data_IF_139604417640
#
_entry.id   IF_139604417640
#
_cell.length_a   1.000
_cell.length_b   1.000
_cell.length_c   1.000
_cell.angle_alpha   90.00
_cell.angle_beta   90.00
_cell.angle_gamma   90.00
#
_symmetry.space_group_name_H-M   'P 1'
#
loop_
_entity.id
_entity.type
_entity.pdbx_description
1 polymer ?
#
# COMPACT_ATOMS: atom_id res chain seq x y z
N UNK A 1 20.37 11.43 -9.69
CA UNK A 1 19.60 10.10 -9.21
C UNK A 1 18.95 9.98 -10.01
N UNK A 2 18.28 8.86 -11.08
CA UNK A 2 17.19 8.34 -11.35
C UNK A 2 16.10 8.17 -10.37
N UNK A 3 15.11 8.93 -10.08
CA UNK A 3 14.10 8.35 -9.13
C UNK A 3 13.55 7.04 -9.72
N UNK A 4 13.65 6.40 -8.71
CA UNK A 4 12.82 4.61 -9.49
C UNK A 4 11.63 4.72 -8.07
N UNK A 5 10.50 4.89 -8.95
CA UNK A 5 9.17 4.96 -8.59
C UNK A 5 8.75 3.21 -7.92
N UNK A 6 9.05 3.48 -6.88
CA UNK A 6 8.15 1.92 -6.06
C UNK A 6 6.97 1.66 -6.66
N UNK A 7 6.84 0.76 -7.55
CA UNK A 7 5.55 0.43 -7.95
C UNK A 7 5.17 -0.96 -6.99
N UNK A 8 4.35 -1.49 -6.33
CA UNK A 8 3.80 -2.55 -5.53
C UNK A 8 3.85 -3.66 -6.49
N UNK A 9 4.65 -4.85 -6.02
CA UNK A 9 3.86 -6.12 -6.92
C UNK A 9 3.21 -6.92 -6.07
N UNK A 10 3.21 -7.01 -5.25
CA UNK A 10 1.82 -6.96 -4.16
C UNK A 10 0.81 -5.89 -3.78
N UNK A 11 -0.37 -6.48 -3.66
CA UNK A 11 -1.35 -5.40 -2.67
C UNK A 11 -2.03 -6.49 -1.33
N UNK A 12 -2.08 -5.98 -0.35
CA UNK A 12 -3.19 -6.09 0.74
C UNK A 12 -4.32 -5.11 0.98
N UNK A 13 -5.57 -5.62 0.86
CA UNK A 13 -6.86 -4.61 0.77
C UNK A 13 -7.40 -5.27 1.95
N UNK A 14 -8.61 -4.90 2.51
CA UNK A 14 -9.32 -5.56 3.39
C UNK A 14 -9.47 -6.71 3.35
N UNK A 15 -10.36 -7.48 2.21
CA UNK A 15 -10.17 -9.10 2.29
C UNK A 15 -9.82 -9.56 1.86
N UNK A 16 -8.71 -8.86 0.53
CA UNK A 16 -8.42 -9.65 -0.49
C UNK A 16 -6.90 -9.09 -0.39
N UNK A 17 -5.90 -9.82 -1.30
CA UNK A 17 -5.09 -9.92 -2.00
C UNK A 17 -4.65 -9.95 -3.28
N UNK A 18 -3.27 -9.25 -4.05
CA UNK A 18 -3.22 -9.03 -5.45
C UNK A 18 -1.41 -9.36 -5.61
N UNK A 19 -1.59 -10.00 -6.58
CA UNK A 19 0.01 -10.26 -7.02
C UNK A 19 0.17 -10.25 -8.51
N UNK A 20 1.26 -9.24 -9.25
CA UNK A 20 1.55 -9.17 -10.14
C UNK A 20 2.47 -10.34 -10.54
N UNK A 21 1.66 -11.35 -11.57
CA UNK A 21 2.49 -12.22 -12.03
C UNK A 21 3.35 -12.19 -13.28
N UNK A 22 4.23 -13.24 -13.22
CA UNK A 22 5.29 -13.01 -14.74
C UNK A 22 5.11 -12.68 -16.02
N UNK A 23 3.77 -12.81 -16.52
CA UNK A 23 3.39 -12.44 -17.79
C UNK A 23 2.65 -11.38 -17.87
N UNK A 24 2.50 -10.51 -16.39
CA UNK A 24 1.77 -9.48 -16.42
C UNK A 24 0.25 -9.21 -16.40
N UNK A 25 -0.65 -11.03 -15.97
CA UNK A 25 -1.38 -10.72 -15.27
C UNK A 25 -1.38 -10.28 -14.12
N UNK A 26 -2.99 -10.73 -13.52
CA UNK A 26 -3.00 -10.29 -11.73
C UNK A 26 -3.79 -11.49 -10.80
N UNK A 27 -3.08 -11.74 -10.49
CA UNK A 27 -3.81 -13.47 -9.54
C UNK A 27 -4.47 -12.32 -8.34
N UNK A 28 -5.64 -12.55 -7.89
CA UNK A 28 -6.57 -12.12 -6.68
C UNK A 28 -6.78 -13.48 -6.01
N UNK A 29 -6.96 -13.03 -4.63
CA UNK A 29 -7.46 -13.98 -3.71
C UNK A 29 -8.63 -13.61 -2.39
N UNK A 30 -9.38 -14.03 -1.79
CA UNK A 30 -10.02 -13.64 -0.62
C UNK A 30 -11.93 -13.53 -0.90
N UNK A 31 -12.47 -12.40 -0.17
CA UNK A 31 -13.72 -11.71 -0.31
C UNK A 31 -13.48 -11.24 -1.93
N UNK A 32 -14.42 -11.76 -2.85
CA UNK A 32 -14.64 -10.83 -4.16
C UNK A 32 -16.30 -10.31 -3.70
N UNK A 33 -16.66 -9.75 -2.46
CA UNK A 33 -18.31 -9.94 -2.45
C UNK A 33 -18.72 -7.78 -3.07
N UNK A 34 -17.46 -7.35 -3.64
CA UNK A 34 -18.01 -5.90 -4.33
C UNK A 34 -17.00 -6.26 -6.07
N UNK A 35 -16.87 -7.22 -6.08
CA UNK A 35 -16.03 -7.68 -7.42
C UNK A 35 -14.70 -6.73 -7.69
N UNK A 36 -13.61 -6.78 -6.12
CA UNK A 36 -12.77 -6.55 -5.96
C UNK A 36 -11.53 -7.85 -6.67
N UNK A 37 -12.44 -8.83 -7.21
CA UNK A 37 -11.47 -9.72 -7.71
C UNK A 37 -11.90 -10.12 -8.82
N UNK A 38 -12.37 -8.95 -9.69
CA UNK A 38 -13.12 -9.17 -11.06
C UNK A 38 -11.68 -8.34 -11.68
N UNK A 39 -10.58 -9.44 -11.97
CA UNK A 39 -8.91 -9.06 -12.49
C UNK A 39 -8.68 -9.57 -13.46
N UNK A 40 -9.41 -10.78 -13.72
CA UNK A 40 -8.87 -12.05 -14.86
C UNK A 40 -8.42 -11.24 -16.39
N UNK A 41 -9.42 -10.53 -16.37
CA UNK A 41 -9.09 -9.35 -18.08
C UNK A 41 -8.16 -8.98 -18.15
N UNK A 42 -7.00 -8.12 -16.78
CA UNK A 42 -6.12 -7.65 -17.09
C UNK A 42 -4.97 -8.17 -17.39
N UNK A 43 -4.44 -7.25 -18.02
CA UNK A 43 -3.04 -7.11 -18.56
C UNK A 43 -2.19 -6.36 -18.89
N UNK A 44 -0.65 -6.47 -19.22
CA UNK A 44 0.50 -5.77 -18.91
C UNK A 44 0.25 -4.93 -18.01
N UNK A 45 -0.09 -5.52 -16.64
CA UNK A 45 0.07 -4.82 -15.51
C UNK A 45 1.37 -5.12 -14.74
N UNK A 46 2.26 -4.11 -14.34
CA UNK A 46 3.65 -3.25 -13.49
C UNK A 46 3.19 -3.57 -12.10
N UNK A 47 1.71 -3.16 -11.58
CA UNK A 47 1.85 -2.78 -10.01
C UNK A 47 0.68 -2.99 -9.93
N UNK A 48 0.20 -2.93 -8.27
CA UNK A 48 -1.11 -3.28 -8.03
C UNK A 48 -1.76 -2.56 -6.89
N UNK A 49 -2.64 -1.91 -6.72
CA UNK A 49 -2.78 -1.38 -5.17
C UNK A 49 -4.41 -1.66 -5.17
N UNK A 50 -4.72 -2.12 -3.24
CA UNK A 50 -5.62 -2.74 -3.02
C UNK A 50 -6.41 -1.81 -1.53
N UNK A 51 -7.58 -1.45 -2.20
CA UNK A 51 -8.27 -0.53 -0.67
C UNK A 51 -8.01 -1.46 0.51
N UNK A 52 -7.27 -0.50 1.11
CA UNK A 52 -7.47 -0.83 2.61
C UNK A 52 -8.55 -0.27 3.58
N UNK A 53 -9.17 -1.14 4.49
CA UNK A 53 -10.13 -0.32 5.33
C UNK A 53 -9.90 -1.09 7.09
N UNK A 54 -9.82 -0.39 8.01
CA UNK A 54 -10.13 -1.07 9.55
C UNK A 54 -11.25 -1.73 9.46
N UNK A 55 -11.35 -3.13 10.08
CA UNK A 55 -12.11 -4.01 10.32
C UNK A 55 -13.65 -3.80 11.18
N UNK A 56 -13.99 -1.78 11.10
CA UNK A 56 -15.22 -1.44 11.20
C UNK A 56 -16.46 -2.00 10.38
N UNK A 57 -17.32 -2.46 11.44
CA UNK A 57 -18.68 -3.11 10.89
C UNK A 57 -19.60 -3.28 9.86
N UNK A 58 -18.98 -2.73 8.80
CA UNK A 58 -19.76 -2.58 7.52
C UNK A 58 -19.38 -2.29 6.16
N UNK A 59 -18.00 -2.50 6.05
CA UNK A 59 -17.33 -2.29 4.99
C UNK A 59 -16.81 -3.40 4.04
N UNK A 60 -16.65 -4.22 4.57
CA UNK A 60 -16.37 -5.73 3.40
C UNK A 60 -16.19 -5.53 2.02
N UNK A 61 -16.37 -4.01 1.83
CA UNK A 61 -16.06 -3.74 0.21
C UNK A 61 -14.85 -3.23 -0.04
N UNK A 62 -14.40 -3.25 -1.09
CA UNK A 62 -12.95 -3.04 -1.26
C UNK A 62 -12.88 -2.48 -3.11
N UNK A 63 -12.23 -2.06 -3.57
CA UNK A 63 -11.64 -1.93 -4.77
C UNK A 63 -9.98 -2.47 -4.73
N UNK A 64 -9.72 -2.81 -6.50
CA UNK A 64 -8.41 -3.50 -6.41
C UNK A 64 -8.28 -2.05 -7.89
N UNK A 65 -6.54 -1.81 -7.85
CA UNK A 65 -6.28 -0.93 -8.73
C UNK A 65 -5.11 -1.64 -9.44
N UNK A 66 -4.70 -1.78 -10.57
CA UNK A 66 -3.55 -1.96 -11.61
C UNK A 66 -2.79 -0.60 -12.85
N UNK A 67 -1.69 -0.81 -12.59
CA UNK A 67 -0.90 0.06 -13.15
C UNK A 67 -0.11 -0.94 -14.47
N UNK A 68 -0.67 -0.45 -15.72
CA UNK A 68 -0.36 -0.89 -16.86
C UNK A 68 1.17 -0.44 -17.30
N UNK A 69 1.97 -0.92 -17.94
CA UNK A 69 3.15 -0.74 -18.17
C UNK A 69 3.48 0.82 -19.40
N UNK A 70 1.93 0.92 -20.03
CA UNK A 70 1.91 2.46 -20.82
C UNK A 70 1.34 3.40 -19.32
N UNK A 71 1.54 3.29 -18.73
CA UNK A 71 1.22 4.10 -17.77
C UNK A 71 -0.92 4.69 -17.62
N UNK A 72 -1.31 3.45 -18.10
CA UNK A 72 -2.98 3.34 -17.54
C UNK A 72 -3.41 2.67 -16.69
N UNK A 73 -4.42 3.27 -16.31
CA UNK A 73 -4.64 2.45 -15.13
C UNK A 73 -6.22 1.77 -15.00
N UNK A 74 -6.18 0.51 -14.33
CA UNK A 74 -7.13 -0.10 -14.12
C UNK A 74 -7.67 0.01 -12.95
N UNK A 75 -9.22 -0.43 -12.81
CA UNK A 75 -9.95 -0.61 -11.29
C UNK A 75 -10.99 -1.46 -11.50
N UNK A 76 -11.01 -2.16 -10.26
CA UNK A 76 -12.86 -2.79 -10.00
C UNK A 76 -13.17 -3.18 -8.81
N UNK A 77 -14.10 -3.40 -8.30
CA UNK A 77 -14.52 -3.44 -7.08
C UNK A 77 -15.84 -2.47 -6.96
N UNK A 78 -16.04 -2.50 -5.59
CA UNK A 78 -16.62 -1.21 -4.74
C UNK A 78 -16.31 0.05 -5.53
N UNK A 79 -17.68 0.69 -6.10
CA UNK A 79 -17.04 2.19 -6.92
C UNK A 79 -18.66 3.44 -6.23
N UNK A 80 -18.75 3.33 -4.84
CA UNK A 80 -19.80 4.24 -4.63
C UNK A 80 -19.31 5.83 -4.34
N UNK A 81 -18.40 6.29 -4.16
CA UNK A 81 -17.74 7.29 -4.22
C UNK A 81 -16.60 7.95 -5.55
N UNK A 82 -16.90 6.70 -6.44
CA UNK A 82 -16.16 7.02 -7.81
C UNK A 82 -14.32 6.54 -7.66
N UNK A 83 -14.29 5.80 -6.70
CA UNK A 83 -12.60 5.04 -6.57
C UNK A 83 -12.11 4.90 -7.83
N UNK A 84 -13.02 4.17 -8.25
CA UNK A 84 -13.04 3.45 -9.84
C UNK A 84 -12.61 4.24 -10.94
N UNK A 85 -13.16 5.07 -11.09
CA UNK A 85 -13.04 6.45 -12.06
C UNK A 85 -11.62 6.99 -12.53
N UNK A 86 -10.93 5.91 -12.91
CA UNK A 86 -9.37 6.13 -13.14
C UNK A 86 -8.96 5.68 -14.79
N UNK A 87 -10.02 5.32 -15.41
CA UNK A 87 -9.63 5.42 -16.85
C UNK A 87 -9.73 6.14 -18.15
N UNK A 88 -9.90 7.46 -17.51
CA UNK A 88 -8.97 8.50 -17.98
C UNK A 88 -7.45 9.01 -17.85
N UNK A 89 -7.07 8.22 -16.81
CA UNK A 89 -5.89 8.77 -16.50
C UNK A 89 -4.36 8.12 -17.48
N UNK A 90 -3.57 9.00 -17.36
CA UNK A 90 -2.22 8.72 -18.45
C UNK A 90 -1.12 9.55 -17.74
N UNK A 91 0.06 8.10 -18.21
CA UNK A 91 1.67 9.00 -17.82
C UNK A 91 1.99 8.31 -16.43
N UNK A 92 0.57 7.51 -15.72
CA UNK A 92 0.57 7.22 -14.30
C UNK A 92 1.79 6.47 -14.10
N UNK A 93 2.75 6.43 -13.03
CA UNK A 93 4.40 5.86 -13.31
C UNK A 93 4.29 5.04 -11.39
N UNK A 94 2.70 5.02 -10.65
CA UNK A 94 2.34 4.43 -9.39
C UNK A 94 1.07 5.11 -8.73
N UNK A 95 0.72 3.51 -8.46
CA UNK A 95 -0.92 3.70 -8.10
C UNK A 95 -0.58 3.63 -6.06
N UNK A 96 -1.77 3.89 -5.47
CA UNK A 96 -2.69 3.42 -4.03
C UNK A 96 -3.55 3.60 -4.22
N UNK A 97 -3.95 2.63 -2.97
CA UNK A 97 -5.66 2.79 -2.98
C UNK A 97 -5.65 2.33 -1.36
N UNK A 98 -6.42 3.77 -0.84
CA UNK A 98 -7.19 3.65 0.37
C UNK A 98 -8.29 3.13 0.68
N UNK A 99 -9.11 3.66 1.49
CA UNK A 99 -10.17 3.65 1.98
C UNK A 99 -11.35 4.56 0.73
N UNK A 100 -12.14 4.05 0.05
CA UNK A 100 -12.81 4.79 -0.97
C UNK A 100 -11.75 5.92 -1.76
N UNK A 101 -10.67 5.36 -2.04
CA UNK A 101 -10.12 6.37 -2.89
C UNK A 101 -9.04 5.67 -3.57
N UNK A 102 -8.28 6.47 -4.64
CA UNK A 102 -7.20 6.10 -5.28
C UNK A 102 -6.35 6.74 -5.68
N UNK A 103 -5.42 6.95 -5.65
CA UNK A 103 -4.23 8.41 -6.09
C UNK A 103 -3.43 7.42 -7.49
N UNK A 104 -2.93 7.50 -7.96
CA UNK A 104 -1.55 7.77 -9.28
C UNK A 104 -0.80 9.03 -8.88
N UNK A 105 -0.12 8.82 -9.13
CA UNK A 105 1.55 9.72 -9.00
C UNK A 105 1.54 9.69 -10.34
N UNK A 106 1.97 10.62 -11.32
CA UNK A 106 2.34 11.55 -12.95
C UNK A 106 4.01 11.39 -12.89
N UNK A 107 4.24 10.72 -13.84
CA UNK A 107 6.07 11.05 -14.28
C UNK A 107 6.20 12.64 -13.77
N UNK A 108 5.63 13.82 -14.07
CA UNK A 108 6.09 14.78 -13.65
C UNK A 108 5.75 15.15 -12.56
N UNK A 109 5.38 14.73 -11.27
CA UNK A 109 5.58 14.50 -9.97
C UNK A 109 4.24 15.24 -9.49
N UNK A 110 3.27 15.08 -10.35
CA UNK A 110 1.52 15.60 -9.77
C UNK A 110 1.15 14.41 -9.34
N UNK A 111 0.26 14.93 -8.50
CA UNK A 111 -1.17 13.88 -8.12
C UNK A 111 -2.26 13.91 -8.61
N UNK A 112 -2.93 12.56 -8.75
CA UNK A 112 -4.36 12.58 -9.11
C UNK A 112 -4.99 11.69 -7.93
N UNK A 113 -6.23 11.91 -7.90
CA UNK A 113 -6.73 11.51 -7.07
C UNK A 113 -8.32 11.24 -7.31
N UNK A 114 -9.00 10.03 -7.22
CA UNK A 114 -10.46 9.73 -7.81
C UNK A 114 -10.59 9.09 -6.38
N UNK A 115 -12.35 8.93 -6.11
CA UNK A 115 -13.27 8.54 -4.38
C UNK A 115 -13.59 9.71 -3.65
N UNK A 116 -13.40 9.22 -2.47
CA UNK A 116 -14.00 10.14 -1.06
C UNK A 116 -13.16 11.15 -1.10
N UNK A 117 -14.21 12.56 -1.22
CA UNK A 117 -13.60 13.91 -0.60
C UNK A 117 -13.88 14.56 0.32
N UNK A 118 -14.71 14.11 1.30
CA UNK A 118 -15.68 14.05 2.72
C UNK A 118 -14.19 14.62 3.96
N UNK A 119 -13.26 14.32 3.49
CA UNK A 119 -12.42 14.20 4.81
C UNK A 119 -11.08 15.21 4.33
N UNK A 120 -10.83 15.89 3.29
CA UNK A 120 -9.56 16.25 2.32
C UNK A 120 -9.04 15.24 1.79
N UNK A 121 -8.81 14.28 1.88
CA UNK A 121 -8.22 13.05 1.63
C UNK A 121 -7.74 12.77 0.42
N UNK A 122 -8.26 13.63 -0.77
CA UNK A 122 -8.29 13.83 -2.18
C UNK A 122 -7.76 15.41 -2.66
N UNK A 123 -7.24 16.35 -1.35
CA UNK A 123 -6.95 17.35 -1.71
C UNK A 123 -5.04 17.51 -2.02
N UNK A 124 -4.83 16.94 -3.40
CA UNK A 124 -3.33 16.56 -4.06
C UNK A 124 -3.42 17.35 -5.08
N UNK A 125 -4.43 18.04 -5.61
CA UNK A 125 -4.01 18.88 -6.87
C UNK A 125 -2.74 19.94 -6.84
N UNK A 126 -2.65 20.37 -5.97
CA UNK A 126 -1.52 21.19 -5.60
C UNK A 126 0.01 20.45 -5.24
N UNK A 127 -0.48 19.18 -4.93
CA UNK A 127 1.29 18.98 -5.02
C UNK A 127 1.98 18.59 -6.16
N UNK A 128 3.11 19.00 -5.70
CA UNK A 128 4.48 18.78 -6.86
C UNK A 128 5.90 18.46 -6.64
N UNK A 129 6.00 18.09 -7.28
CA UNK A 129 7.63 17.23 -7.21
C UNK A 129 7.47 15.72 -6.30
N UNK A 130 6.32 15.54 -6.23
CA UNK A 130 5.77 13.98 -5.52
C UNK A 130 6.92 12.69 -6.32
N UNK A 131 7.05 11.94 -5.62
CA UNK A 131 7.88 10.85 -5.75
C UNK A 131 7.42 9.36 -5.25
N UNK A 132 6.73 9.68 -4.40
CA UNK A 132 6.27 8.68 -3.44
C UNK A 132 4.75 9.02 -2.81
N UNK A 133 3.83 8.12 -3.30
CA UNK A 133 2.17 8.42 -2.35
C UNK A 133 1.79 6.86 -1.45
N UNK A 134 0.93 7.34 -0.65
CA UNK A 134 0.78 6.37 -0.05
C UNK A 134 -1.16 7.16 0.65
N UNK A 135 -2.00 6.12 0.49
CA UNK A 135 -3.55 6.29 0.63
C UNK A 135 -3.98 5.60 2.38
N UNK A 136 -3.58 6.15 3.28
CA UNK A 136 -4.09 5.35 4.62
C UNK A 136 -5.99 5.15 4.48
N UNK A 137 -6.73 4.99 5.51
CA UNK A 137 -8.39 5.67 5.60
C UNK A 137 -8.82 6.44 5.01
N UNK A 138 -8.04 7.58 5.84
CA UNK A 138 -8.60 8.83 6.38
C UNK A 138 -7.53 9.60 5.75
N UNK A 139 -6.32 9.52 5.58
CA UNK A 139 -5.36 11.04 4.97
C UNK A 139 -4.72 9.88 3.51
N UNK A 140 -4.14 10.98 3.44
CA UNK A 140 -2.73 10.66 1.94
C UNK A 140 -1.62 11.27 2.53
N UNK A 141 -0.67 10.55 1.90
CA UNK A 141 0.45 11.35 2.42
C UNK A 141 1.40 11.12 1.00
N UNK A 142 2.53 11.62 1.02
CA UNK A 142 3.80 11.88 0.05
C UNK A 142 5.30 12.28 0.34
N UNK A 143 5.73 11.84 -0.74
CA UNK A 143 7.58 12.57 -0.79
C UNK A 143 7.71 13.21 -1.26
N UNK A 144 8.24 14.09 -1.43
CA UNK A 144 9.31 15.19 -2.64
C UNK A 144 10.52 14.32 -3.12
N UNK A 145 10.74 14.65 -4.00
CA UNK A 145 11.80 14.59 -4.68
C UNK A 145 13.08 15.29 -3.29
N UNK A 146 12.95 16.53 -2.84
CA UNK A 146 13.86 16.53 -2.01
C UNK A 146 14.22 16.41 -0.27
N UNK A 147 12.93 15.19 -0.40
CA UNK A 147 12.97 14.15 0.96
C UNK A 147 11.73 14.61 2.05
N UNK A 148 11.03 15.48 1.48
CA UNK A 148 10.17 16.41 2.55
C UNK A 148 9.05 15.93 2.25
N UNK A 149 8.20 15.24 3.33
CA UNK A 149 6.57 14.87 3.09
C UNK A 149 5.34 16.27 2.53
N UNK A 150 4.57 15.89 2.45
CA UNK A 150 3.09 16.33 2.56
C UNK A 150 2.37 15.23 2.93
N UNK A 151 1.07 16.32 3.65
CA UNK A 151 0.36 15.30 4.25
C UNK A 151 -1.21 15.80 3.82
N UNK A 152 -2.42 15.32 3.48
CA UNK A 152 -4.01 16.05 3.72
C UNK A 152 -4.86 14.66 4.38
N UNK A 153 -6.17 15.18 4.69
CA UNK A 153 -6.85 14.88 4.79
C UNK A 153 -7.45 14.56 6.82
N UNK A 154 -7.78 13.41 7.06
CA UNK A 154 -8.04 13.91 8.76
C UNK A 154 -7.19 13.75 9.40
N UNK A 155 -6.76 14.70 10.18
CA UNK A 155 -5.86 14.92 11.30
C UNK A 155 -5.72 14.73 12.86
N UNK A 156 -7.07 14.08 12.89
CA UNK A 156 -7.58 13.61 14.56
C UNK A 156 -6.80 13.23 15.57
N UNK A 157 -5.71 12.32 15.00
CA UNK A 157 -4.77 11.32 15.56
C UNK A 157 -3.43 11.45 15.18
N UNK A 158 -3.11 12.48 14.52
CA UNK A 158 -1.82 12.59 14.16
C UNK A 158 -1.20 11.81 13.01
N UNK A 159 -1.77 11.68 12.62
CA UNK A 159 -1.63 10.54 11.57
C UNK A 159 -0.74 11.49 10.17
N UNK A 160 -1.45 12.39 10.07
CA UNK A 160 -0.75 14.12 9.04
C UNK A 160 0.27 14.68 9.70
N UNK A 161 0.59 14.43 10.91
CA UNK A 161 1.67 15.25 11.50
C UNK A 161 3.43 14.69 11.29
N UNK A 162 3.37 14.93 9.94
CA UNK A 162 4.50 14.74 9.27
C UNK A 162 5.58 15.92 8.84
N UNK A 163 5.25 16.81 9.31
CA UNK A 163 6.13 18.48 8.90
C UNK A 163 7.06 18.81 9.10
N UNK A 164 8.20 17.58 10.19
CA UNK A 164 9.10 17.34 10.72
C UNK A 164 10.18 16.78 10.46
N UNK A 165 9.81 15.74 9.49
CA UNK A 165 10.46 14.46 8.90
C UNK A 165 11.54 15.43 7.74
N UNK A 166 12.62 14.92 7.70
CA UNK A 166 13.55 14.84 6.72
C UNK A 166 13.97 13.43 5.60
N UNK A 167 14.05 13.67 4.46
CA UNK A 167 15.69 12.89 3.64
C UNK A 167 14.42 11.10 3.78
N UNK A 168 13.42 11.63 3.52
CA UNK A 168 12.44 10.49 3.17
C UNK A 168 12.31 9.84 1.78
N UNK A 169 12.78 8.75 1.29
CA UNK A 169 12.45 7.73 -0.01
C UNK A 169 11.19 6.84 0.00
N UNK A 170 10.58 6.93 0.98
CA UNK A 170 9.53 6.25 0.77
C UNK A 170 8.54 6.88 1.97
N UNK A 171 7.23 6.55 1.66
CA UNK A 171 6.02 6.82 2.73
C UNK A 171 4.98 5.41 2.90
N UNK A 172 4.33 4.72 3.61
CA UNK A 172 3.45 4.26 3.62
C UNK A 172 2.07 4.58 4.58
N UNK A 173 0.93 4.53 4.37
CA UNK A 173 -0.38 4.58 5.29
C UNK A 173 -1.40 4.13 5.68
N UNK A 174 -1.40 3.59 7.28
CA UNK A 174 -2.23 2.32 7.31
C UNK A 174 -3.79 3.66 8.27
N UNK A 175 -5.12 2.42 8.60
CA UNK A 175 -5.96 3.09 9.26
C UNK A 175 -5.74 4.81 9.63
N UNK A 176 -5.28 4.42 10.96
CA UNK A 176 -4.58 6.19 11.66
C UNK A 176 -3.18 6.19 12.15
N UNK A 177 -2.49 5.70 11.34
CA UNK A 177 -0.78 5.94 11.58
C UNK A 177 -0.06 6.26 9.93
N UNK A 178 1.30 6.78 9.84
CA UNK A 178 1.82 7.14 8.96
C UNK A 178 2.90 6.82 9.18
N UNK A 179 3.69 5.79 8.45
CA UNK A 179 5.28 5.22 8.41
C UNK A 179 6.16 5.72 7.15
N UNK A 180 6.97 6.60 7.13
CA UNK A 180 8.41 7.16 6.61
C UNK A 180 9.58 5.87 6.86
N UNK A 181 9.72 5.84 5.59
CA UNK A 181 11.77 5.17 5.00
C UNK A 181 11.97 6.71 4.94
N UNK A 182 13.39 6.65 5.51
CA UNK A 182 14.55 7.18 5.05
C UNK A 182 15.23 6.64 4.15
N UNK A 183 16.09 7.63 3.64
CA UNK A 183 17.75 7.15 2.82
C UNK A 183 18.27 6.47 3.37
N UNK A 184 18.69 6.79 4.96
CA UNK A 184 19.77 5.72 5.35
C UNK A 184 19.41 4.53 6.14
N UNK A 185 17.75 4.47 5.69
CA UNK A 185 17.62 3.03 6.27
C UNK A 185 16.80 2.79 7.42
N UNK A 186 16.84 3.84 8.22
CA UNK A 186 15.45 4.45 9.46
C UNK A 186 14.11 4.61 9.07
N UNK A 187 13.19 4.34 10.10
CA UNK A 187 12.25 4.61 9.72
C UNK A 187 11.55 5.08 10.97
N UNK A 188 10.67 5.99 10.17
CA UNK A 188 10.28 7.23 11.48
C UNK A 188 8.32 6.51 11.23
N UNK A 189 7.40 6.95 12.37
CA UNK A 189 6.38 6.65 12.27
C UNK A 189 5.34 8.27 13.01
N UNK A 190 4.03 7.98 12.87
CA UNK A 190 3.34 9.22 13.55
C UNK A 190 1.85 8.59 13.89
N UNK A 191 0.59 9.01 14.36
CA UNK A 191 -0.94 9.03 14.15
C UNK A 191 -0.80 8.03 15.35
N UNK A 192 -1.68 6.72 15.44
CA UNK A 192 -2.14 5.67 16.19
C UNK A 192 -1.52 5.24 16.56
N UNK A 193 -0.74 4.94 17.91
CA UNK A 193 0.23 3.92 18.08
C UNK A 193 -0.49 2.75 19.47
N UNK A 194 -1.53 2.93 19.60
CA UNK A 194 -1.99 2.68 20.81
C UNK A 194 -2.15 0.58 20.79
N UNK A 195 -1.85 0.11 19.73
CA UNK A 195 -2.11 -0.97 18.79
C UNK A 195 -0.25 -1.57 18.79
N UNK A 196 0.50 -0.14 19.06
CA UNK A 196 1.76 -1.14 18.77
C UNK A 196 2.38 -0.78 17.35
N UNK A 197 1.33 -0.49 16.22
CA UNK A 197 2.09 -0.05 14.82
C UNK A 197 2.97 1.17 14.82
N UNK A 198 3.32 1.72 15.24
CA UNK A 198 3.81 3.09 15.52
C UNK A 198 4.96 2.34 16.06
N UNK A 199 5.58 1.36 17.07
CA UNK A 199 7.03 0.75 17.36
C UNK A 199 7.79 0.55 16.94
N UNK A 200 8.74 1.69 15.69
CA UNK A 200 9.39 1.17 14.54
C UNK A 200 10.74 1.94 15.38
N UNK A 201 11.05 2.22 16.22
CA UNK A 201 12.12 2.96 17.22
C UNK A 201 13.13 1.81 17.53
N UNK A 202 14.11 2.08 16.57
CA UNK A 202 15.04 1.20 16.54
C UNK A 202 15.12 0.13 15.21
N UNK A 203 14.37 0.23 13.75
CA UNK A 203 14.55 -0.46 12.84
C UNK A 203 15.64 0.66 12.15
N UNK A 204 16.56 -0.71 11.09
CA UNK A 204 17.90 -0.59 10.74
C UNK A 204 17.90 -0.92 9.12
N UNK A 205 18.61 -0.57 8.59
CA UNK A 205 18.89 -1.69 7.18
C UNK A 205 17.80 -1.58 6.36
N UNK A 206 16.54 -0.73 6.83
CA UNK A 206 15.22 -1.21 6.12
C UNK A 206 14.80 -0.69 4.78
N UNK A 207 14.57 -1.33 3.76
CA UNK A 207 14.92 -1.23 2.10
C UNK A 207 13.29 -0.69 1.52
N UNK A 208 12.49 -1.21 2.78
CA UNK A 208 10.52 -1.12 2.38
C UNK A 208 10.11 -1.09 3.28
N UNK A 209 8.75 -0.43 3.27
CA UNK A 209 7.73 -0.35 4.75
C UNK A 209 6.38 -0.72 4.48
N UNK A 210 5.77 -1.36 5.00
CA UNK A 210 4.48 -1.11 4.99
C UNK A 210 3.56 -1.37 5.85
N UNK A 211 2.26 -0.61 5.67
CA UNK A 211 1.42 -0.02 6.69
C UNK A 211 -0.32 -0.55 6.74
N UNK A 212 -0.46 -1.85 7.48
CA UNK A 212 -2.26 -2.24 7.31
C UNK A 212 -2.95 -1.39 8.18
N UNK A 213 -4.05 -2.13 8.79
CA UNK A 213 -4.77 -1.11 9.18
C UNK A 213 -3.87 -0.61 11.12
N UNK A 214 -3.78 -1.88 11.71
CA UNK A 214 -3.01 -1.94 13.14
C UNK A 214 -1.72 -2.65 13.03
N UNK A 215 -0.84 -2.74 11.84
CA UNK A 215 0.29 -2.84 11.83
C UNK A 215 1.41 -2.80 11.39
N UNK A 216 3.02 -2.66 11.51
CA UNK A 216 3.95 -1.65 10.27
C UNK A 216 4.20 -3.26 9.95
N UNK A 217 4.81 -3.10 8.64
CA UNK A 217 5.75 -3.72 8.09
C UNK A 217 6.71 -3.58 7.70
N UNK A 218 8.04 -3.86 7.96
CA UNK A 218 9.23 -3.43 7.12
C UNK A 218 10.46 -4.37 6.78
N UNK A 219 10.80 -4.47 5.83
CA UNK A 219 11.59 -4.96 5.09
C UNK A 219 13.09 -4.78 4.90
N UNK A 220 13.83 -5.28 5.81
CA UNK A 220 15.37 -5.36 6.09
C UNK A 220 16.36 -5.58 4.69
N UNK A 221 17.18 -4.97 4.09
CA UNK A 221 18.68 -5.35 3.12
C UNK A 221 18.98 -6.85 2.94
N UNK A 222 19.00 -7.56 3.98
CA UNK A 222 19.19 -8.66 3.90
C UNK A 222 18.05 -9.85 4.03
N UNK A 223 16.92 -8.81 3.66
CA UNK A 223 15.38 -10.10 2.81
C UNK A 223 14.52 -10.92 4.50
N UNK A 224 15.07 -10.18 5.51
CA UNK A 224 14.34 -10.68 6.91
C UNK A 224 13.45 -9.21 6.80
N UNK A 225 12.27 -9.56 7.57
CA UNK A 225 10.83 -8.78 7.06
C UNK A 225 10.30 -9.06 9.15
N UNK A 226 10.26 -7.42 9.55
CA UNK A 226 9.79 -7.15 10.80
C UNK A 226 8.53 -6.38 10.93
N UNK A 227 7.89 -6.94 12.06
CA UNK A 227 6.40 -6.60 12.22
C UNK A 227 5.99 -6.21 13.68
N UNK A 228 5.11 -4.85 13.87
CA UNK A 228 4.81 -4.51 14.90
C UNK A 228 3.14 -4.17 15.06
N UNK A 229 2.37 -4.32 16.09
CA UNK A 229 1.19 -3.46 15.76
C UNK A 229 0.47 -4.73 16.62
N UNK A 230 -0.81 -4.71 16.29
CA UNK A 230 -1.72 -5.77 16.43
C UNK A 230 -1.39 -7.36 15.47
N UNK A 231 -1.60 -8.30 16.59
CA UNK A 231 -1.18 -9.58 15.93
C UNK A 231 -2.41 -10.63 16.47
N UNK A 232 -3.73 -10.08 16.71
CA UNK A 232 -4.56 -10.74 16.61
C UNK A 232 -5.16 -12.36 16.26
N UNK A 233 -4.85 -12.15 14.96
CA UNK A 233 -4.71 -13.14 14.10
C UNK A 233 -3.00 -13.91 13.35
N UNK A 234 -2.07 -13.34 13.82
CA UNK A 234 -0.79 -13.67 13.23
C UNK A 234 -0.40 -12.65 12.41
N UNK A 235 -0.47 -11.51 12.06
CA UNK A 235 -0.29 -10.98 11.27
C UNK A 235 0.75 -10.76 10.89
N UNK A 236 1.69 -10.45 12.36
CA UNK A 236 2.94 -10.46 12.58
C UNK A 236 3.88 -11.04 12.52
N UNK A 237 3.16 -12.55 12.22
CA UNK A 237 4.27 -13.57 12.28
C UNK A 237 5.19 -13.52 11.07
N UNK A 238 5.92 -12.85 10.80
CA UNK A 238 6.90 -12.84 9.35
C UNK A 238 8.18 -13.46 9.90
N UNK A 239 8.59 -13.36 11.44
CA UNK A 239 9.96 -13.53 11.82
C UNK A 239 10.54 -14.70 11.36
N UNK A 240 9.84 -15.37 10.79
CA UNK A 240 10.58 -16.81 10.11
C UNK A 240 10.97 -16.69 8.43
N UNK A 241 10.11 -15.42 8.09
CA UNK A 241 10.36 -15.49 6.34
C UNK A 241 11.66 -14.87 6.05
N UNK A 242 12.44 -15.83 5.04
CA UNK A 242 13.50 -15.34 4.27
C UNK A 242 13.83 -15.03 2.84
N UNK A 243 14.51 -14.16 2.47
CA UNK A 243 14.57 -13.71 0.75
C UNK A 243 13.79 -13.14 0.36
N UNK A 244 13.33 -12.47 1.15
CA UNK A 244 12.07 -11.64 0.75
C UNK A 244 12.80 -10.10 0.49
N UNK A 245 11.98 -9.60 -0.94
CA UNK A 245 11.92 -8.47 -1.97
C UNK A 245 11.06 -7.72 -2.07
N UNK A 246 9.56 -7.63 -1.16
CA UNK A 246 8.87 -7.27 -1.20
C UNK A 246 7.96 -7.57 -0.02
N UNK A 247 7.23 -6.61 0.29
CA UNK A 247 5.81 -6.58 1.56
C UNK A 247 5.21 -6.27 0.99
N UNK A 248 4.06 -6.43 2.01
CA UNK A 248 2.51 -5.69 1.30
C UNK A 248 1.57 -6.01 3.06
N UNK A 249 0.72 -5.08 3.11
CA UNK A 249 0.16 -5.08 4.62
C UNK A 249 -1.26 -4.75 4.65
N UNK A 250 -2.61 -5.01 4.90
CA UNK A 250 -3.79 -5.27 4.40
C UNK A 250 -4.22 -5.21 5.78
N UNK A 251 -5.58 -4.72 6.15
CA UNK A 251 -6.82 -5.09 7.34
C UNK A 251 -5.85 -5.70 8.37
N UNK A 252 -6.06 -7.71 7.96
CA UNK A 252 -5.33 -8.15 9.88
C UNK A 252 -4.44 -9.22 8.50
N UNK A 253 -3.93 -8.66 7.42
CA UNK A 253 -2.55 -9.88 6.86
C UNK A 253 -1.49 -9.27 6.25
N UNK A 254 -0.59 -10.36 6.21
CA UNK A 254 0.69 -9.68 5.48
C UNK A 254 1.13 -10.08 4.45
N UNK A 255 1.52 -9.98 3.15
CA UNK A 255 2.42 -10.59 2.23
C UNK A 255 4.06 -10.49 2.30
N UNK A 256 4.28 -11.43 1.80
CA UNK A 256 6.22 -11.10 1.41
C UNK A 256 6.10 -11.86 0.19
N UNK A 257 6.70 -11.23 -0.69
CA UNK A 257 7.40 -11.68 -2.13
C UNK A 257 8.84 -12.21 -2.00
N UNK A 258 8.83 -13.42 -2.22
CA UNK A 258 10.42 -13.80 -1.90
C UNK A 258 10.79 -13.71 -3.59
N UNK A 259 12.20 -13.88 -3.45
CA UNK A 259 13.15 -13.31 -4.95
C UNK A 259 12.96 -15.26 -5.98
N UNK A 260 12.49 -15.59 -6.09
CA UNK A 260 11.99 -16.76 -6.37
C UNK A 260 10.35 -16.54 -7.25
N UNK A 261 9.78 -15.62 -6.85
CA UNK A 261 8.36 -15.24 -7.06
C UNK A 261 7.40 -15.82 -6.47
N UNK A 262 8.20 -16.70 -5.84
CA UNK A 262 6.97 -17.43 -4.54
C UNK A 262 6.32 -15.91 -3.86
N UNK A 263 5.08 -16.23 -2.95
CA UNK A 263 4.27 -15.40 -1.96
C UNK A 263 4.23 -16.21 -0.45
N UNK A 264 4.78 -15.62 0.18
CA UNK A 264 4.74 -15.99 1.58
C UNK A 264 3.10 -15.35 1.98
N UNK A 265 2.42 -15.76 3.22
CA UNK A 265 1.16 -14.63 3.62
C UNK A 265 0.99 -15.32 5.40
N UNK A 266 0.68 -14.29 5.90
CA UNK A 266 0.55 -14.13 7.81
C UNK A 266 -0.91 -13.30 8.22
N UNK A 267 -1.42 -14.30 8.69
CA UNK A 267 -2.64 -13.30 9.62
C UNK A 267 -4.11 -13.91 8.91
N UNK A 268 -4.89 -13.22 9.43
CA UNK A 268 -6.59 -13.58 8.83
C UNK A 268 -6.70 -14.27 7.71
N UNK A 269 -6.97 -15.26 7.36
CA UNK A 269 -7.84 -16.55 6.19
C UNK A 269 -9.10 -16.75 6.21
N UNK A 270 -9.95 -16.51 7.07
CA UNK A 270 -11.25 -16.87 7.44
C UNK A 270 -11.83 -17.17 5.64
N UNK A 271 -11.79 -15.94 4.38
CA UNK A 271 -12.15 -15.57 3.56
C UNK A 271 -11.22 -15.92 2.51
N UNK A 272 -9.78 -16.61 2.81
CA UNK A 272 -9.16 -17.16 1.32
C UNK A 272 -8.34 -15.92 1.32
N UNK A 273 -7.73 -14.85 1.97
CA UNK A 273 -7.27 -13.85 1.56
C UNK A 273 -5.64 -14.07 1.64
N UNK A 274 -5.30 -15.17 2.46
CA UNK A 274 -3.84 -15.77 3.11
C UNK A 274 -3.54 -16.88 1.73
N UNK A 275 -4.64 -17.49 0.54
CA UNK A 275 -4.39 -18.38 -0.09
C UNK A 275 -3.69 -17.85 -1.45
N UNK A 276 -2.70 -17.93 -1.50
CA UNK A 276 -1.74 -17.24 -2.13
C UNK A 276 -0.75 -18.34 -2.65
N UNK A 277 -0.71 -19.68 -2.38
CA UNK A 277 0.21 -20.93 -2.72
C UNK A 277 -0.42 -21.01 -4.11
N UNK A 278 0.67 -21.38 -4.68
CA UNK A 278 1.48 -21.37 -6.46
C UNK A 278 1.12 -20.22 -6.99
N UNK A 279 0.96 -18.84 -6.33
CA UNK A 279 1.72 -17.55 -7.18
C UNK A 279 2.64 -17.49 -7.74
N UNK A 280 2.76 -17.43 -8.54
CA UNK A 280 4.57 -16.76 -9.70
C UNK A 280 4.78 -15.18 -9.91
N UNK A 281 4.72 -14.64 -9.06
CA UNK A 281 5.04 -13.29 -9.09
C UNK A 281 6.19 -12.46 -9.86
N UNK A 282 5.96 -11.63 -10.32
CA UNK A 282 7.06 -10.88 -11.07
C UNK A 282 8.05 -10.58 -9.51
N UNK A 283 9.24 -10.59 -9.94
CA UNK A 283 10.67 -9.69 -9.14
C UNK A 283 10.99 -8.87 -9.72
N UNK A 284 11.55 -7.84 -9.24
CA UNK A 284 12.70 -6.78 -9.89
C UNK A 284 13.82 -6.57 -9.41
#
# INVERSE_FOLDING_TARGET
>A
MVVRHRVPLLACGTRHSLGVLVDGTVAAAGSGAAGELEVQGWRDVVGVAAGSVHAARNTGRSHSVGLRADGTVLATGWDADGQCQVGAWRDVVAVAAGWRRTLGLLADGRVLAAGRTAEGACEVASWREVVAVAAGDWHTVGVRADGSPVATGAQRLDQCAVGDWRGLVDVTAGYLHTVGLRGDGTVVSTGRGDAGACDVDGWRDVVAVAAGSHHTVGLAADGTVHAVGADDHGQCDVAAWEEVVAVAAGSEHTLGLRADGTVLAAGHDVDGRCVVTGWRCATR
#
